data_IF_135210146542
#
_entry.id   IF_135210146542
#
_cell.length_a   1.000
_cell.length_b   1.000
_cell.length_c   1.000
_cell.angle_alpha   90.00
_cell.angle_beta   90.00
_cell.angle_gamma   90.00
#
_symmetry.space_group_name_H-M   'P 1'
#
loop_
_entity.id
_entity.type
_entity.pdbx_description
1 polymer ?
#
# COMPACT_ATOMS: atom_id res chain seq x y z
N UNK A 1 -13.39 -9.14 16.81
CA UNK A 1 -12.27 -8.08 15.73
C UNK A 1 -12.18 -6.71 15.94
N UNK A 2 -11.11 -6.06 15.84
CA UNK A 2 -10.28 -4.86 16.09
C UNK A 2 -11.19 -4.07 15.15
N UNK A 3 -12.14 -2.99 15.35
CA UNK A 3 -12.73 -2.35 14.24
C UNK A 3 -11.65 -1.21 14.31
N UNK A 4 -11.20 -1.21 13.24
CA UNK A 4 -10.11 0.05 12.32
C UNK A 4 -11.10 0.94 12.04
N UNK A 5 -10.63 2.22 12.22
CA UNK A 5 -11.75 3.28 11.77
C UNK A 5 -11.18 3.78 10.25
N UNK A 6 -12.14 3.66 9.77
CA UNK A 6 -12.11 3.81 8.01
C UNK A 6 -12.61 4.80 8.45
N UNK A 7 -12.74 6.18 7.79
CA UNK A 7 -13.27 7.34 7.52
C UNK A 7 -15.01 7.03 6.65
N UNK A 8 -15.75 6.89 6.89
CA UNK A 8 -16.83 7.16 6.61
C UNK A 8 -17.75 6.33 5.11
N UNK A 9 -16.33 5.39 4.86
CA UNK A 9 -16.77 4.38 3.18
C UNK A 9 -15.93 3.20 4.05
N UNK A 10 -17.09 2.36 3.63
CA UNK A 10 -17.10 0.89 3.78
C UNK A 10 -15.96 0.35 2.94
N UNK A 11 -14.58 0.58 2.78
CA UNK A 11 -13.57 0.16 2.03
C UNK A 11 -13.37 -1.10 2.70
N UNK A 12 -13.48 -1.66 1.38
CA UNK A 12 -12.66 -3.24 1.82
C UNK A 12 -11.34 -3.02 0.83
N UNK A 13 -9.98 -3.69 1.81
CA UNK A 13 -8.69 -3.70 1.11
C UNK A 13 -9.11 -5.16 0.51
N UNK A 14 -7.91 -5.22 -0.09
CA UNK A 14 -7.76 -6.73 -1.00
C UNK A 14 -7.39 -7.75 0.24
N UNK A 15 -6.45 -7.37 0.87
CA UNK A 15 -5.94 -8.23 1.42
C UNK A 15 -5.52 -7.32 3.17
N UNK A 16 -6.00 -8.07 4.17
CA UNK A 16 -5.57 -7.74 5.32
C UNK A 16 -4.09 -9.10 6.12
N UNK A 17 -3.11 -8.91 6.56
CA UNK A 17 -2.20 -9.61 6.99
C UNK A 17 -2.02 -9.59 8.59
N UNK A 18 -2.25 -10.08 9.69
CA UNK A 18 -2.34 -9.86 11.02
C UNK A 18 -0.86 -11.07 11.02
N UNK A 19 0.03 -9.95 11.37
CA UNK A 19 1.24 -10.47 11.77
C UNK A 19 2.44 -10.41 13.58
N UNK A 20 1.72 -11.52 14.35
CA UNK A 20 2.19 -10.52 15.56
C UNK A 20 0.93 -9.86 16.63
N UNK A 21 1.34 -8.66 16.80
CA UNK A 21 0.19 -7.12 16.58
C UNK A 21 0.28 -5.83 16.31
N UNK A 22 0.73 -6.49 14.77
CA UNK A 22 0.31 -5.73 14.34
C UNK A 22 -0.63 -5.82 12.95
N UNK A 23 -1.59 -5.34 11.89
CA UNK A 23 -2.40 -5.56 11.03
C UNK A 23 -1.83 -5.01 9.97
N UNK A 24 -1.17 -5.48 8.32
CA UNK A 24 -1.10 -5.30 7.47
C UNK A 24 -1.93 -4.93 6.78
N UNK A 25 -2.71 -3.46 6.04
CA UNK A 25 -3.83 -3.94 4.95
C UNK A 25 -3.07 -3.83 3.62
N UNK A 26 -3.80 -4.23 2.30
CA UNK A 26 -2.85 -4.20 1.35
C UNK A 26 -4.11 -3.78 0.03
N UNK A 27 -3.49 -3.19 -0.54
CA UNK A 27 -4.24 -2.95 -1.99
C UNK A 27 -2.82 -3.52 -3.45
N UNK A 28 -3.78 -4.05 -4.15
CA UNK A 28 -3.16 -4.82 -5.43
C UNK A 28 -3.49 -3.92 -6.47
N UNK A 29 -2.96 -3.36 -7.19
CA UNK A 29 -2.70 -2.77 -8.62
C UNK A 29 -2.36 -3.53 -10.06
N UNK A 30 -2.76 -3.75 -10.69
CA UNK A 30 -2.29 -3.92 -12.24
C UNK A 30 -2.42 -3.00 -12.82
N UNK A 31 -1.38 -2.38 -13.62
CA UNK A 31 -1.34 -1.08 -14.51
C UNK A 31 -1.27 -1.49 -15.88
N UNK A 32 -0.55 -2.59 -16.08
CA UNK A 32 -0.20 -3.02 -17.60
C UNK A 32 0.93 -2.19 -18.79
N UNK A 33 1.07 -0.80 -17.90
CA UNK A 33 1.62 -0.09 -19.20
C UNK A 33 1.57 1.29 -18.01
N UNK A 34 1.61 2.24 -19.11
CA UNK A 34 1.54 4.22 -18.36
C UNK A 34 0.22 4.40 -18.71
N UNK A 35 -0.26 5.38 -17.43
CA UNK A 35 -2.01 6.07 -17.86
C UNK A 35 -1.61 6.32 -16.75
N UNK A 36 -3.21 7.68 -16.96
CA UNK A 36 -3.92 8.28 -15.44
C UNK A 36 -3.83 7.43 -14.79
N UNK A 37 -4.46 6.21 -14.45
CA UNK A 37 -5.00 5.86 -13.49
C UNK A 37 -3.81 5.46 -12.68
N UNK A 38 -2.62 5.58 -12.67
CA UNK A 38 -1.53 5.03 -11.83
C UNK A 38 -1.66 6.72 -10.70
N UNK A 39 -1.50 7.59 -11.28
CA UNK A 39 -1.49 8.98 -10.78
C UNK A 39 -3.01 9.19 -9.55
N UNK A 40 -3.90 8.79 -10.42
CA UNK A 40 -4.95 8.39 -9.52
C UNK A 40 -5.22 8.25 -8.41
N UNK A 41 -4.76 6.74 -8.26
CA UNK A 41 -4.47 5.32 -7.31
C UNK A 41 -3.35 6.09 -6.11
N UNK A 42 -2.43 6.57 -6.93
CA UNK A 42 -1.60 7.40 -5.76
C UNK A 42 -2.17 8.05 -5.39
N UNK A 43 -2.73 9.55 -5.56
CA UNK A 43 -3.24 10.38 -4.82
C UNK A 43 -4.16 9.92 -3.21
N UNK A 44 -4.83 8.56 -4.40
CA UNK A 44 -5.70 8.03 -3.42
C UNK A 44 -5.43 7.59 -1.98
N UNK A 45 -4.49 6.75 -2.39
CA UNK A 45 -3.53 6.19 -1.45
C UNK A 45 -2.32 6.42 0.03
N UNK A 46 -2.23 7.93 -1.03
CA UNK A 46 -1.39 9.12 0.47
C UNK A 46 -3.05 9.59 1.14
N UNK A 47 -3.89 10.09 0.86
CA UNK A 47 -5.06 10.27 1.97
C UNK A 47 -5.40 9.31 2.52
N UNK A 48 -5.23 8.60 1.93
CA UNK A 48 -5.93 7.03 2.49
C UNK A 48 -4.71 6.42 3.75
N UNK A 49 -3.32 6.67 3.41
CA UNK A 49 -2.54 6.16 4.32
C UNK A 49 -2.63 7.58 5.69
N UNK A 50 -2.66 8.97 5.42
CA UNK A 50 -3.14 9.99 6.34
C UNK A 50 -3.87 9.30 7.39
N UNK A 51 -5.27 8.47 7.07
CA UNK A 51 -6.19 8.51 8.10
C UNK A 51 -5.90 6.55 8.63
N UNK A 52 -4.94 5.94 7.73
CA UNK A 52 -4.43 4.83 8.53
C UNK A 52 -3.74 4.74 9.56
N UNK A 53 -2.23 5.89 9.16
CA UNK A 53 -1.46 6.16 10.10
C UNK A 53 -1.76 6.55 11.16
N UNK A 54 -3.04 7.09 11.87
CA UNK A 54 -3.21 7.40 13.12
C UNK A 54 -3.68 6.31 13.98
N UNK A 55 -3.44 5.14 13.27
CA UNK A 55 -3.82 3.98 13.89
C UNK A 55 -2.58 3.29 14.72
N UNK A 56 -2.17 2.93 15.60
CA UNK A 56 -0.99 2.36 15.82
C UNK A 56 -1.51 0.74 15.85
N UNK A 57 0.02 0.13 14.99
CA UNK A 57 0.02 -1.07 14.48
C UNK A 57 -0.57 -1.45 13.90
N UNK A 58 -1.36 -0.84 12.86
CA UNK A 58 -1.79 -0.92 11.32
C UNK A 58 -0.89 -0.05 10.12
N UNK A 59 -0.75 -1.08 9.54
CA UNK A 59 0.43 -0.35 8.27
C UNK A 59 -0.25 -0.51 6.80
N UNK A 60 0.25 0.06 6.27
CA UNK A 60 -0.39 0.17 4.48
C UNK A 60 0.54 -0.57 3.71
N UNK A 61 0.37 -1.43 2.58
CA UNK A 61 0.97 -1.80 1.82
C UNK A 61 0.70 -1.72 0.22
N UNK A 62 1.11 -0.85 -0.25
CA UNK A 62 0.76 -1.06 -1.66
C UNK A 62 1.25 -1.94 -3.02
N UNK A 63 0.06 -2.25 -3.31
CA UNK A 63 1.28 -3.90 -4.24
C UNK A 63 0.92 -3.14 -5.81
N UNK A 64 2.15 -3.36 -6.55
CA UNK A 64 2.28 -2.51 -8.04
C UNK A 64 2.54 -3.95 -8.92
N UNK A 65 2.52 -4.07 -10.32
CA UNK A 65 2.29 -4.94 -11.13
C UNK A 65 4.14 -4.67 -11.59
N UNK A 66 4.40 -2.96 -11.39
CA UNK A 66 6.02 -2.57 -11.47
C UNK A 66 6.47 -1.88 -12.42
N UNK A 67 5.74 -2.32 -13.48
CA UNK A 67 5.53 -1.49 -15.04
C UNK A 67 5.18 -0.23 -15.18
N UNK A 68 4.31 0.36 -14.77
CA UNK A 68 3.73 1.57 -13.88
C UNK A 68 4.89 2.27 -13.33
N UNK A 69 5.77 1.62 -12.54
CA UNK A 69 7.21 2.68 -12.57
C UNK A 69 7.58 3.38 -13.45
N UNK A 70 7.89 2.57 -15.03
CA UNK A 70 8.60 3.45 -15.68
C UNK A 70 7.81 4.01 -16.35
N UNK A 71 6.73 4.73 -16.35
CA UNK A 71 5.46 5.93 -16.98
C UNK A 71 5.48 7.06 -16.06
N UNK A 72 5.14 6.72 -14.98
CA UNK A 72 4.40 7.90 -13.95
C UNK A 72 5.52 7.57 -12.63
N UNK A 73 6.68 8.08 -12.76
CA UNK A 73 7.83 8.00 -11.75
C UNK A 73 7.28 9.15 -10.99
N UNK A 74 6.99 10.20 -11.25
CA UNK A 74 6.93 11.44 -10.49
C UNK A 74 5.57 11.20 -9.10
N UNK A 75 4.46 10.64 -9.86
CA UNK A 75 3.36 10.68 -8.65
C UNK A 75 3.68 9.23 -7.56
N UNK A 76 4.83 8.43 -8.15
CA UNK A 76 4.28 7.19 -7.52
C UNK A 76 5.45 7.28 -6.29
N UNK A 77 6.70 8.52 -6.70
CA UNK A 77 8.02 8.61 -6.10
C UNK A 77 7.21 9.43 -4.92
N UNK A 78 6.14 10.36 -4.97
CA UNK A 78 5.57 10.81 -3.98
C UNK A 78 5.05 10.39 -2.98
N UNK A 79 4.36 9.03 -3.58
CA UNK A 79 3.63 8.76 -2.87
C UNK A 79 4.57 7.40 -1.94
N UNK A 80 5.55 6.98 -2.35
CA UNK A 80 6.58 5.83 -1.83
C UNK A 80 6.71 7.17 -0.76
N UNK A 81 7.64 8.36 -1.04
CA UNK A 81 7.87 8.78 -0.03
C UNK A 81 6.99 9.35 1.05
N UNK A 82 5.67 9.13 1.06
CA UNK A 82 4.05 9.67 2.04
C UNK A 82 3.92 8.50 2.00
N UNK A 83 3.95 7.37 1.95
CA UNK A 83 3.18 6.03 2.55
C UNK A 83 4.24 5.25 3.26
N UNK A 84 4.05 4.15 3.94
CA UNK A 84 5.16 3.54 4.13
C UNK A 84 5.61 2.45 3.90
N UNK A 85 4.92 2.00 2.71
CA UNK A 85 5.32 0.62 1.79
C UNK A 85 4.66 0.73 0.34
N UNK A 86 5.54 0.94 -0.49
CA UNK A 86 4.98 0.58 -1.89
C UNK A 86 6.07 -0.44 -3.04
N UNK A 87 6.00 -1.32 -3.16
CA UNK A 87 6.15 -2.95 -3.45
C UNK A 87 5.83 -2.69 -4.52
N UNK A 88 6.79 -4.11 -5.01
CA UNK A 88 5.89 -4.65 -6.43
C UNK A 88 6.16 -6.15 -6.31
N UNK A 89 4.98 -6.69 -7.60
CA UNK A 89 5.54 -8.27 -7.56
C UNK A 89 7.06 -8.78 -7.43
N UNK A 90 7.74 -8.21 -8.37
CA UNK A 90 9.23 -8.91 -8.19
C UNK A 90 10.05 -8.64 -6.75
N UNK A 91 9.88 -7.46 -6.07
CA UNK A 91 10.54 -7.56 -4.54
C UNK A 91 9.22 -8.45 -3.91
N UNK A 92 8.25 -8.63 -4.09
CA UNK A 92 7.16 -9.60 -2.87
C UNK A 92 8.19 -10.80 -3.33
N UNK A 93 8.48 -11.60 -4.66
CA UNK A 93 9.50 -12.90 -5.06
C UNK A 93 10.48 -12.73 -4.38
N UNK A 94 11.38 -11.90 -4.43
CA UNK A 94 12.67 -11.83 -3.24
C UNK A 94 12.64 -11.44 -1.81
N UNK A 95 11.25 -11.57 -1.35
CA UNK A 95 11.32 -11.98 -0.19
C UNK A 95 11.25 -10.32 0.86
N UNK A 96 10.33 -9.50 0.18
CA UNK A 96 10.60 -8.43 1.15
C UNK A 96 9.44 -8.10 1.37
N UNK A 97 8.19 -8.53 0.98
CA UNK A 97 6.69 -8.69 2.42
C UNK A 97 7.01 -9.21 3.55
N UNK A 98 8.01 -10.47 3.52
CA UNK A 98 7.82 -11.52 4.34
C UNK A 98 8.75 -10.89 5.46
N UNK A 99 10.11 -9.79 5.29
CA UNK A 99 10.99 -8.87 5.69
C UNK A 99 9.67 -8.20 6.43
N UNK A 100 8.82 -6.93 5.69
CA UNK A 100 8.29 -5.99 6.25
C UNK A 100 7.30 -6.83 6.94
N UNK A 101 6.65 -7.51 7.10
CA UNK A 101 5.52 -8.28 8.33
C UNK A 101 6.37 -9.00 9.52
N UNK A 102 7.62 -9.36 9.34
CA UNK A 102 8.36 -10.04 10.31
C UNK A 102 9.13 -9.02 11.13
N UNK A 103 9.84 -7.84 10.16
CA UNK A 103 10.67 -6.75 11.81
C UNK A 103 9.47 -5.54 11.78
N UNK A 104 8.26 -6.00 11.98
CA UNK A 104 7.44 -5.06 12.22
C UNK A 104 7.48 -3.68 11.57
N UNK A 105 6.41 -3.12 11.71
CA UNK A 105 6.16 -1.09 11.39
C UNK A 105 7.03 -0.67 12.54
#
# INVERSE_FOLDING_TARGET
>A
MRDVPTDKLKRCFDFAIKAKDNIYLLEVNYYSGGGTKLKSVAGEFKSLYELIKQEPKVGFIWVTDGQGWLTAQHPLLETFNATDYVINIKMIENGLLEEIITRGL
#
